data_IF_077339280652
#
_entry.id   IF_077339280652
#
_cell.length_a   1.000
_cell.length_b   1.000
_cell.length_c   1.000
_cell.angle_alpha   90.00
_cell.angle_beta   90.00
_cell.angle_gamma   90.00
#
_symmetry.space_group_name_H-M   'P 1'
#
loop_
_entity.id
_entity.type
_entity.pdbx_description
1 polymer ?
#
# COMPACT_ATOMS: atom_id res chain seq x y z
N UNK A 1 18.00 -34.31 27.73
CA UNK A 1 18.46 -35.22 26.74
C UNK A 1 18.07 -35.33 24.85
N UNK A 2 18.82 -35.04 24.45
CA UNK A 2 18.82 -34.94 22.82
C UNK A 2 18.32 -35.93 22.30
N UNK A 3 17.16 -36.98 22.19
CA UNK A 3 16.47 -37.59 21.36
C UNK A 3 17.66 -37.69 19.83
N UNK A 4 17.92 -39.19 19.47
CA UNK A 4 18.47 -39.33 18.47
C UNK A 4 17.43 -38.41 16.93
N UNK A 5 18.27 -37.50 16.40
CA UNK A 5 17.49 -36.74 15.18
C UNK A 5 17.82 -37.95 13.76
N UNK A 6 16.58 -38.65 13.18
CA UNK A 6 16.24 -39.32 12.15
C UNK A 6 17.25 -38.41 10.86
N UNK A 7 18.00 -39.12 10.36
CA UNK A 7 18.47 -38.29 9.11
C UNK A 7 17.05 -37.89 8.19
N UNK A 8 17.47 -36.47 7.84
CA UNK A 8 16.26 -35.87 6.89
C UNK A 8 16.68 -36.46 5.45
N UNK A 9 15.21 -37.23 4.61
CA UNK A 9 15.56 -37.19 3.75
C UNK A 9 15.86 -36.57 2.53
N UNK A 10 16.95 -37.21 1.63
CA UNK A 10 17.74 -36.46 0.72
C UNK A 10 16.53 -36.15 -0.88
N UNK A 11 16.09 -34.76 -0.50
CA UNK A 11 15.08 -34.48 -1.91
C UNK A 11 13.82 -33.35 -0.88
N UNK A 12 13.24 -32.83 -2.02
CA UNK A 12 11.85 -32.44 -1.11
C UNK A 12 11.44 -32.75 -0.24
N UNK A 13 10.88 -32.07 0.92
CA UNK A 13 10.81 -32.70 1.71
C UNK A 13 8.76 -33.31 1.19
N UNK A 14 8.50 -34.71 1.82
CA UNK A 14 7.12 -34.80 1.49
C UNK A 14 5.86 -34.04 2.01
N UNK A 15 5.42 -33.62 1.45
CA UNK A 15 3.78 -32.43 1.77
C UNK A 15 3.32 -32.68 3.03
N UNK A 16 3.57 -33.58 3.93
CA UNK A 16 3.00 -33.84 4.89
C UNK A 16 3.65 -33.12 6.20
N UNK A 17 4.91 -33.15 5.48
CA UNK A 17 6.44 -32.62 6.23
C UNK A 17 6.78 -31.28 6.26
N UNK A 18 5.80 -30.79 5.01
CA UNK A 18 6.83 -29.44 4.64
C UNK A 18 5.83 -28.02 5.96
N UNK A 19 6.31 -27.23 6.23
CA UNK A 19 5.79 -26.08 7.34
C UNK A 19 4.76 -25.70 6.42
N UNK A 20 3.85 -24.54 7.26
CA UNK A 20 3.14 -23.77 6.34
C UNK A 20 3.19 -22.79 5.53
N UNK A 21 3.43 -22.82 4.40
CA UNK A 21 3.85 -21.99 3.13
C UNK A 21 3.69 -20.52 3.52
N UNK A 22 2.83 -19.96 3.90
CA UNK A 22 2.35 -18.53 3.81
C UNK A 22 3.37 -18.32 5.41
N UNK A 23 3.80 -18.97 6.18
CA UNK A 23 4.59 -18.36 7.09
C UNK A 23 6.21 -18.42 6.68
N UNK A 24 6.55 -19.52 5.64
CA UNK A 24 7.44 -19.44 5.28
C UNK A 24 7.64 -18.53 4.33
N UNK A 25 7.40 -18.02 3.04
CA UNK A 25 6.81 -16.61 2.57
C UNK A 25 6.83 -15.37 2.81
N UNK A 26 6.61 -15.29 4.25
CA UNK A 26 5.97 -14.06 5.28
C UNK A 26 7.57 -14.13 5.71
N UNK A 27 8.57 -15.22 6.42
CA UNK A 27 9.92 -15.21 6.71
C UNK A 27 10.95 -14.62 6.23
N UNK A 28 11.00 -14.56 4.79
CA UNK A 28 11.42 -14.77 3.39
C UNK A 28 11.69 -13.35 2.76
N UNK A 29 10.44 -12.86 2.94
CA UNK A 29 9.97 -11.40 2.75
C UNK A 29 10.49 -10.65 3.81
N UNK A 30 10.78 -10.89 5.34
CA UNK A 30 11.08 -10.08 6.17
C UNK A 30 12.81 -10.11 6.80
N UNK A 31 13.07 -11.10 6.77
CA UNK A 31 14.44 -11.83 6.86
C UNK A 31 15.21 -10.81 6.24
N UNK A 32 16.35 -10.35 6.08
CA UNK A 32 18.10 -10.11 5.52
C UNK A 32 18.28 -11.73 5.06
N UNK A 33 18.39 -11.37 3.35
CA UNK A 33 19.26 -12.71 3.07
C UNK A 33 20.23 -13.52 4.37
N UNK A 34 21.31 -12.58 4.47
CA UNK A 34 22.19 -13.18 5.25
C UNK A 34 21.61 -13.65 6.00
N UNK A 35 20.08 -14.05 6.93
CA UNK A 35 19.83 -14.36 8.13
C UNK A 35 18.38 -15.81 7.79
N UNK A 36 18.50 -15.64 6.57
CA UNK A 36 16.96 -16.57 5.66
C UNK A 36 17.71 -18.22 6.03
N UNK A 37 18.97 -18.48 5.25
CA UNK A 37 18.81 -20.05 5.57
C UNK A 37 19.25 -20.20 7.16
N UNK A 38 19.92 -19.45 7.74
CA UNK A 38 20.13 -19.98 9.29
C UNK A 38 18.81 -20.34 10.12
N UNK A 39 17.89 -18.91 10.07
CA UNK A 39 16.65 -18.80 10.63
C UNK A 39 15.57 -20.35 10.23
N UNK A 40 15.56 -20.35 8.67
CA UNK A 40 14.67 -20.87 8.00
C UNK A 40 14.88 -22.05 8.47
N UNK A 41 16.10 -22.97 8.43
CA UNK A 41 16.37 -24.02 8.89
C UNK A 41 16.49 -24.34 9.64
N UNK A 42 17.12 -23.70 10.76
CA UNK A 42 16.38 -23.72 12.84
C UNK A 42 15.22 -24.11 12.82
N UNK A 43 14.58 -23.27 12.32
CA UNK A 43 12.44 -23.03 12.62
C UNK A 43 12.04 -24.21 11.31
N UNK A 44 12.09 -24.86 10.97
CA UNK A 44 12.25 -25.98 9.75
C UNK A 44 12.57 -27.31 10.72
N UNK A 45 14.02 -27.68 11.19
CA UNK A 45 14.38 -28.32 11.83
C UNK A 45 13.45 -28.83 13.07
N UNK A 46 12.76 -27.96 13.96
CA UNK A 46 12.36 -27.64 15.18
C UNK A 46 10.47 -28.03 14.76
N UNK A 47 10.00 -27.36 13.47
CA UNK A 47 9.21 -27.97 13.36
C UNK A 47 8.94 -29.75 13.24
N UNK A 48 9.99 -30.32 12.26
CA UNK A 48 9.82 -31.70 11.91
C UNK A 48 9.76 -32.14 13.09
N UNK A 49 10.43 -31.86 14.16
CA UNK A 49 10.43 -32.46 15.77
C UNK A 49 9.40 -32.60 16.67
N UNK A 50 8.75 -31.39 16.44
CA UNK A 50 7.18 -31.20 16.79
C UNK A 50 6.09 -32.24 16.56
N UNK A 51 6.43 -32.29 15.11
CA UNK A 51 5.29 -32.82 13.84
C UNK A 51 4.99 -33.97 14.68
N UNK A 52 6.63 -35.03 14.85
CA UNK A 52 6.10 -36.42 15.57
C UNK A 52 5.46 -36.66 16.41
N UNK A 53 5.13 -35.40 17.63
CA UNK A 53 4.21 -35.85 18.63
C UNK A 53 2.71 -35.23 18.04
N UNK A 54 2.46 -34.42 17.89
CA UNK A 54 1.10 -33.68 17.19
C UNK A 54 1.26 -32.41 16.42
N UNK A 55 1.18 -32.77 15.24
CA UNK A 55 0.88 -31.94 13.74
C UNK A 55 0.46 -30.70 14.11
N UNK A 56 -1.02 -30.30 14.98
CA UNK A 56 -1.45 -28.97 15.06
C UNK A 56 -1.01 -28.33 15.81
N UNK A 57 -0.07 -28.86 17.20
CA UNK A 57 0.63 -27.99 17.79
C UNK A 57 1.58 -27.36 17.12
N UNK A 58 2.61 -28.31 16.08
CA UNK A 58 3.72 -27.98 15.23
C UNK A 58 2.96 -26.75 14.77
N UNK A 59 2.21 -26.86 14.18
CA UNK A 59 1.90 -25.97 13.05
C UNK A 59 1.63 -24.10 13.53
N UNK A 60 0.70 -24.62 14.82
CA UNK A 60 0.22 -23.45 15.78
C UNK A 60 1.60 -22.55 16.34
N UNK A 61 2.69 -23.85 16.60
CA UNK A 61 3.92 -22.95 17.06
C UNK A 61 4.82 -22.24 15.73
N UNK A 62 4.53 -23.09 14.86
CA UNK A 62 5.54 -22.90 13.33
C UNK A 62 4.78 -21.13 13.19
N UNK A 63 3.05 -20.99 13.27
CA UNK A 63 2.79 -19.86 12.75
C UNK A 63 2.87 -18.21 13.72
N UNK A 64 3.10 -19.01 15.29
CA UNK A 64 3.02 -17.94 16.65
C UNK A 64 4.75 -17.69 16.72
N UNK A 65 5.71 -18.48 16.06
CA UNK A 65 7.35 -18.22 16.03
C UNK A 65 7.27 -17.41 14.24
N UNK A 66 7.16 -17.65 13.74
CA UNK A 66 7.04 -16.72 12.18
C UNK A 66 6.65 -15.40 12.64
N UNK A 67 5.44 -15.20 13.38
CA UNK A 67 4.84 -14.17 13.27
C UNK A 67 5.59 -13.32 14.60
N UNK A 68 6.20 -13.80 15.21
CA UNK A 68 7.11 -13.19 16.43
C UNK A 68 8.28 -12.57 15.78
N UNK A 69 8.98 -13.19 15.32
CA UNK A 69 10.54 -12.93 14.64
C UNK A 69 9.84 -12.42 13.09
N UNK A 70 9.27 -12.58 11.97
CA UNK A 70 8.83 -11.48 11.65
C UNK A 70 8.51 -10.31 12.36
N UNK A 71 7.55 -9.77 13.24
CA UNK A 71 7.37 -8.29 14.09
C UNK A 71 8.75 -7.91 14.38
N UNK A 72 9.78 -8.52 15.16
CA UNK A 72 11.31 -8.54 15.26
C UNK A 72 12.01 -7.66 14.47
N UNK A 73 11.45 -8.32 13.22
CA UNK A 73 12.45 -7.97 11.86
C UNK A 73 11.76 -6.65 11.21
N UNK A 74 10.29 -6.91 10.94
CA UNK A 74 9.60 -5.92 10.17
C UNK A 74 9.83 -4.54 10.59
N UNK A 75 10.33 -4.37 11.97
CA UNK A 75 10.42 -3.36 12.90
C UNK A 75 12.02 -3.09 12.18
N UNK A 76 13.12 -3.43 12.37
CA UNK A 76 14.33 -3.07 12.16
C UNK A 76 14.90 -2.84 10.73
N UNK A 77 14.11 -3.86 9.77
CA UNK A 77 14.40 -4.18 8.40
C UNK A 77 13.48 -2.88 7.41
N UNK A 78 12.11 -2.91 7.65
CA UNK A 78 11.13 -2.54 7.42
C UNK A 78 10.42 -0.97 7.89
N UNK A 79 11.13 -0.68 8.72
CA UNK A 79 10.45 0.28 9.88
C UNK A 79 9.98 1.43 9.17
N UNK A 80 10.74 2.14 8.12
CA UNK A 80 10.63 3.27 7.42
C UNK A 80 9.39 3.52 6.45
N UNK A 81 9.20 1.80 5.94
CA UNK A 81 8.05 1.81 4.93
C UNK A 81 6.76 1.73 5.81
N UNK A 82 6.91 0.33 6.70
CA UNK A 82 5.90 0.60 7.97
C UNK A 82 5.08 1.89 8.00
N UNK A 83 5.92 2.79 8.64
CA UNK A 83 5.81 3.84 8.73
C UNK A 83 4.61 4.65 7.82
N UNK A 84 5.51 4.70 6.70
CA UNK A 84 4.38 4.90 5.81
C UNK A 84 3.16 4.45 5.28
N UNK A 85 3.25 3.43 5.04
CA UNK A 85 2.20 2.54 4.86
C UNK A 85 0.85 2.81 6.12
N UNK A 86 1.46 2.85 7.41
CA UNK A 86 0.58 3.33 8.78
C UNK A 86 -0.05 4.13 8.14
N UNK A 87 0.80 5.42 7.66
CA UNK A 87 0.16 6.73 7.62
C UNK A 87 -0.86 7.03 6.97
N UNK A 88 -0.92 6.35 5.87
CA UNK A 88 -1.67 6.32 4.63
C UNK A 88 -3.20 5.26 5.13
N UNK A 89 -2.66 4.18 5.80
CA UNK A 89 -4.01 3.62 6.53
C UNK A 89 -5.24 4.66 7.20
N UNK A 90 -3.87 5.07 8.15
CA UNK A 90 -4.62 6.16 9.41
C UNK A 90 -5.55 7.33 8.36
N UNK A 91 -4.78 7.77 7.59
CA UNK A 91 -5.57 8.77 7.11
C UNK A 91 -6.78 8.43 6.15
N UNK A 92 -6.82 7.30 5.72
CA UNK A 92 -7.67 6.50 5.11
C UNK A 92 -8.80 6.19 6.33
N UNK A 93 -8.19 5.49 7.27
CA UNK A 93 -9.40 5.29 8.65
C UNK A 93 -9.98 6.46 9.03
N UNK A 94 -9.28 7.13 9.32
CA UNK A 94 -9.72 8.49 9.79
C UNK A 94 -10.96 8.81 8.94
N UNK A 95 -10.85 8.95 8.00
CA UNK A 95 -11.21 9.86 6.62
C UNK A 95 -12.76 8.87 6.41
N UNK A 96 -12.68 7.67 6.45
CA UNK A 96 -13.72 6.57 6.50
C UNK A 96 -14.61 6.56 7.63
N UNK A 97 -14.05 6.84 9.06
CA UNK A 97 -14.69 7.18 10.18
C UNK A 97 -15.50 8.21 10.41
N UNK A 98 -14.86 9.52 9.85
CA UNK A 98 -15.46 10.79 10.20
C UNK A 98 -16.85 10.89 8.85
N UNK A 99 -16.52 10.02 7.55
CA UNK A 99 -17.14 9.92 6.74
C UNK A 99 -18.85 8.96 7.70
N UNK A 100 -18.74 8.13 8.47
CA UNK A 100 -19.67 7.09 9.00
C UNK A 100 -20.26 7.98 10.06
N UNK A 101 -19.44 8.64 10.56
CA UNK A 101 -20.14 9.77 11.99
C UNK A 101 -20.80 10.92 11.21
N UNK A 102 -20.87 11.18 9.90
CA UNK A 102 -21.33 12.20 9.53
C UNK A 102 -22.81 11.67 8.84
N UNK A 103 -22.87 10.69 8.02
CA UNK A 103 -23.99 10.01 7.76
C UNK A 103 -24.07 8.85 7.90
N UNK A 104 -24.93 8.42 9.32
CA UNK A 104 -24.87 7.27 9.93
C UNK A 104 -25.70 5.94 8.94
N UNK A 105 -26.65 6.93 8.88
CA UNK A 105 -27.91 5.96 7.97
C UNK A 105 -27.99 6.07 6.76
N UNK A 106 -26.98 6.20 5.95
CA UNK A 106 -26.40 5.73 4.27
C UNK A 106 -24.82 6.11 4.54
N UNK A 107 -23.82 5.27 4.81
CA UNK A 107 -22.75 5.84 4.45
C UNK A 107 -22.62 5.53 3.28
N UNK A 108 -23.16 4.99 1.67
CA UNK A 108 -22.90 5.00 0.84
C UNK A 108 -22.91 6.38 -0.21
N UNK A 109 -23.63 7.32 0.89
CA UNK A 109 -24.18 9.07 0.66
C UNK A 109 -22.15 9.43 -0.01
N UNK A 110 -20.91 9.08 0.68
CA UNK A 110 -20.05 9.60 0.17
C UNK A 110 -19.27 8.60 -1.19
N UNK A 111 -20.11 7.84 -1.49
CA UNK A 111 -19.88 7.13 -3.07
C UNK A 111 -20.76 7.47 -4.14
N UNK A 112 -20.09 8.23 -4.91
CA UNK A 112 -20.77 8.36 -6.45
C UNK A 112 -19.30 8.12 -7.39
N UNK A 113 -19.90 6.80 -8.07
CA UNK A 113 -19.09 5.96 -9.35
C UNK A 113 -18.75 7.30 -10.21
N UNK A 114 -19.44 8.06 -10.65
CA UNK A 114 -19.60 8.84 -11.47
C UNK A 114 -18.23 10.03 -11.56
N UNK A 115 -18.16 11.06 -10.36
CA UNK A 115 -16.71 11.53 -9.92
C UNK A 115 -15.84 10.85 -9.65
N UNK A 116 -16.03 9.04 -9.45
CA UNK A 116 -14.25 8.84 -9.22
C UNK A 116 -13.94 8.72 -10.35
N UNK A 117 -14.54 8.20 -11.36
CA UNK A 117 -14.20 7.89 -13.09
C UNK A 117 -14.16 9.26 -13.98
N UNK A 118 -13.99 10.45 -13.39
CA UNK A 118 -13.93 11.32 -14.07
C UNK A 118 -12.61 12.18 -13.06
N UNK A 119 -11.91 11.87 -11.93
CA UNK A 119 -11.00 11.98 -11.33
C UNK A 119 -9.60 11.36 -11.14
N UNK A 120 -10.03 9.96 -10.89
CA UNK A 120 -8.67 8.83 -11.33
C UNK A 120 -8.08 8.74 -12.81
N UNK A 121 -8.93 7.89 -13.54
CA UNK A 121 -8.08 7.19 -15.16
C UNK A 121 -7.69 8.79 -15.51
N UNK A 122 -8.50 9.66 -15.54
CA UNK A 122 -7.47 10.77 -16.33
C UNK A 122 -6.39 11.09 -15.34
N UNK A 123 -6.02 11.61 -14.17
CA UNK A 123 -5.08 11.42 -13.75
C UNK A 123 -3.93 10.54 -13.95
N UNK A 124 -4.50 9.10 -14.14
CA UNK A 124 -3.40 8.46 -13.91
C UNK A 124 -2.73 8.87 -15.42
N UNK A 125 -3.47 8.59 -16.41
CA UNK A 125 -3.61 8.87 -18.04
C UNK A 125 -2.51 9.91 -18.13
N UNK A 126 -2.85 11.02 -17.34
CA UNK A 126 -1.60 12.41 -17.42
C UNK A 126 -0.32 12.18 -17.14
N UNK A 127 -0.34 11.16 -15.54
CA UNK A 127 0.28 10.77 -15.33
C UNK A 127 1.61 9.81 -16.05
N UNK A 128 0.51 8.97 -16.62
CA UNK A 128 1.81 8.26 -17.40
C UNK A 128 1.80 9.06 -18.97
N UNK A 129 1.31 10.20 -19.43
CA UNK A 129 1.74 11.08 -20.33
C UNK A 129 3.06 11.72 -20.61
N UNK A 130 3.35 12.13 -19.00
CA UNK A 130 3.90 13.16 -18.30
C UNK A 130 5.67 12.28 -18.04
N UNK A 131 5.19 10.78 -18.24
CA UNK A 131 5.97 10.05 -17.79
C UNK A 131 6.26 8.80 -18.80
N UNK A 132 6.40 7.55 -18.03
CA UNK A 132 5.96 6.16 -19.12
C UNK A 132 5.50 5.53 -18.17
N UNK A 133 5.09 4.01 -19.11
CA UNK A 133 4.37 3.22 -18.62
C UNK A 133 4.60 2.04 -17.55
N UNK A 134 6.54 2.42 -18.05
CA UNK A 134 7.55 1.93 -17.03
C UNK A 134 7.77 2.44 -15.90
N UNK A 135 7.37 3.74 -15.47
CA UNK A 135 7.82 4.39 -14.51
C UNK A 135 6.65 4.41 -13.90
N UNK A 136 5.20 3.94 -14.41
CA UNK A 136 4.21 3.48 -13.33
C UNK A 136 4.43 2.18 -12.73
N UNK A 137 4.48 0.93 -13.18
CA UNK A 137 4.99 -0.06 -12.87
C UNK A 137 6.15 0.12 -11.77
N UNK A 138 7.29 0.78 -12.09
CA UNK A 138 7.95 1.34 -10.72
C UNK A 138 8.08 2.02 -9.73
N UNK A 139 6.83 2.93 -10.18
CA UNK A 139 5.81 3.77 -8.89
C UNK A 139 5.54 2.77 -7.97
N UNK A 140 4.18 2.12 -8.92
CA UNK A 140 3.82 0.40 -8.09
C UNK A 140 4.61 -0.92 -7.09
N UNK A 141 5.91 -0.21 -7.76
CA UNK A 141 6.63 -1.45 -7.27
C UNK A 141 6.94 -0.89 -5.93
N UNK A 142 8.04 0.51 -5.84
CA UNK A 142 8.46 1.94 -4.94
C UNK A 142 7.02 1.13 -4.06
N UNK A 143 6.10 1.18 -4.04
CA UNK A 143 5.30 1.54 -2.58
C UNK A 143 5.25 0.10 -1.93
N UNK A 144 5.72 -0.94 -2.26
CA UNK A 144 5.61 -1.99 -1.35
C UNK A 144 7.02 -2.63 -1.19
N UNK A 145 8.16 -1.83 -1.66
CA UNK A 145 9.55 -2.34 -1.87
C UNK A 145 10.58 -1.16 -2.33
N UNK A 146 10.41 -0.42 -0.92
CA UNK A 146 11.30 1.16 -1.49
C UNK A 146 12.89 0.45 -1.10
N UNK A 147 13.75 0.13 -2.50
CA UNK A 147 14.90 -0.12 -2.44
C UNK A 147 15.80 0.97 -2.46
N UNK A 148 16.82 0.73 -1.58
CA UNK A 148 17.79 2.00 -1.85
C UNK A 148 19.00 1.35 -2.77
N UNK A 149 19.62 2.67 -3.78
CA UNK A 149 20.27 2.47 -4.20
C UNK A 149 19.80 2.39 -5.89
N UNK A 150 18.88 2.66 -6.28
CA UNK A 150 18.46 2.71 -7.50
C UNK A 150 19.19 4.03 -8.67
N UNK A 151 19.32 4.04 -9.71
CA UNK A 151 19.52 5.59 -9.96
C UNK A 151 19.06 6.70 -9.49
N UNK A 152 19.63 7.61 -9.78
CA UNK A 152 18.58 8.72 -9.37
C UNK A 152 17.65 9.49 -10.40
N UNK A 153 18.19 9.17 -11.80
CA UNK A 153 16.79 9.18 -12.59
C UNK A 153 15.88 8.70 -12.39
N UNK A 154 15.76 7.47 -12.02
CA UNK A 154 14.78 6.14 -11.42
C UNK A 154 14.19 7.20 -10.49
N UNK A 155 14.51 7.58 -9.39
CA UNK A 155 13.58 8.28 -8.43
C UNK A 155 12.86 9.53 -8.79
N UNK A 156 13.60 9.96 -9.24
CA UNK A 156 13.14 11.48 -9.99
C UNK A 156 11.80 11.03 -11.00
N UNK A 157 12.05 10.21 -12.02
CA UNK A 157 10.58 9.84 -12.34
C UNK A 157 9.43 9.73 -11.55
N UNK A 158 9.77 8.46 -10.66
CA UNK A 158 8.75 7.80 -9.79
C UNK A 158 8.06 9.50 -8.97
N UNK A 159 8.95 9.84 -8.38
CA UNK A 159 8.65 11.46 -7.84
C UNK A 159 7.66 12.08 -8.52
N UNK A 160 7.70 12.50 -9.61
CA UNK A 160 7.81 12.75 -10.74
C UNK A 160 6.13 12.42 -11.24
N UNK A 161 5.91 11.39 -11.11
CA UNK A 161 4.73 10.55 -11.59
C UNK A 161 3.78 10.52 -10.51
N UNK A 162 3.99 10.59 -9.20
CA UNK A 162 3.13 10.78 -8.44
C UNK A 162 2.99 12.66 -7.98
N UNK A 163 3.73 13.06 -8.46
CA UNK A 163 3.64 14.86 -8.47
C UNK A 163 2.33 15.35 -9.41
N UNK A 164 2.65 14.06 -10.57
CA UNK A 164 2.02 14.69 -11.59
C UNK A 164 0.45 13.88 -11.30
N UNK A 165 0.01 12.84 -11.29
CA UNK A 165 -1.29 12.01 -11.18
C UNK A 165 -2.23 12.91 -9.52
N UNK A 166 -1.12 13.22 -8.65
CA UNK A 166 -1.89 13.98 -7.40
C UNK A 166 -2.37 15.38 -7.96
N UNK A 167 -1.75 16.20 -8.85
CA UNK A 167 -1.75 17.73 -9.11
C UNK A 167 -2.91 17.53 -10.11
N UNK A 168 -2.92 16.78 -10.44
CA UNK A 168 -3.99 16.23 -12.35
C UNK A 168 -5.22 16.13 -11.25
N UNK A 169 -5.20 15.35 -10.44
CA UNK A 169 -6.28 14.64 -9.53
C UNK A 169 -6.88 15.79 -9.09
N UNK A 170 -6.65 17.01 -8.33
CA UNK A 170 -6.95 17.89 -7.91
C UNK A 170 -7.28 18.64 -8.60
N UNK A 171 -7.19 19.08 -9.67
CA UNK A 171 -7.32 20.30 -11.12
C UNK A 171 -8.22 19.87 -11.61
N UNK A 172 -8.59 18.48 -11.90
CA UNK A 172 -9.87 17.31 -12.44
C UNK A 172 -11.04 17.53 -11.44
N UNK A 173 -10.41 17.67 -10.00
CA UNK A 173 -11.71 17.88 -9.13
C UNK A 173 -12.31 18.80 -9.25
N UNK A 174 -11.49 20.36 -8.88
CA UNK A 174 -12.07 21.78 -9.31
C UNK A 174 -12.70 21.96 -10.39
N UNK A 175 -11.96 21.19 -11.81
CA UNK A 175 -12.55 21.59 -12.69
C UNK A 175 -13.95 20.65 -13.21
N UNK A 176 -14.14 20.09 -13.02
CA UNK A 176 -15.47 18.90 -12.57
C UNK A 176 -16.11 19.45 -11.66
N UNK A 177 -16.25 20.44 -10.93
CA UNK A 177 -16.87 20.96 -9.34
C UNK A 177 -17.47 21.85 -10.51
N UNK A 178 -16.68 22.64 -11.05
CA UNK A 178 -17.29 24.13 -12.07
C UNK A 178 -18.38 23.75 -13.22
N UNK A 179 -17.79 22.43 -13.62
CA UNK A 179 -18.96 22.14 -14.78
C UNK A 179 -20.26 21.49 -13.60
N UNK A 180 -19.90 20.96 -12.53
CA UNK A 180 -21.44 20.79 -12.16
C UNK A 180 -22.05 21.59 -11.14
N UNK A 181 -21.30 22.65 -11.19
CA UNK A 181 -22.31 23.95 -10.73
C UNK A 181 -22.54 25.21 -11.43
N UNK A 182 -22.32 24.74 -12.49
CA UNK A 182 -22.61 25.60 -14.22
C UNK A 182 -24.21 24.44 -14.10
N UNK A 183 -24.06 23.37 -14.17
CA UNK A 183 -25.38 22.23 -14.76
C UNK A 183 -26.70 22.25 -13.65
N UNK A 184 -26.02 22.56 -12.15
CA UNK A 184 -27.02 23.64 -10.87
C UNK A 184 -27.38 24.37 -11.01
N UNK A 185 -26.73 25.58 -11.79
CA UNK A 185 -27.62 26.48 -12.05
C UNK A 185 -28.47 26.67 -12.95
N UNK A 186 -27.98 26.11 -14.59
CA UNK A 186 -28.74 25.70 -15.59
C UNK A 186 -29.84 25.03 -15.27
N UNK A 187 -30.46 23.98 -14.50
CA UNK A 187 -31.18 23.19 -14.31
C UNK A 187 -32.32 23.48 -13.12
N UNK A 188 -31.75 24.53 -12.24
CA UNK A 188 -32.44 24.74 -11.33
C UNK A 188 -33.12 25.70 -11.55
N UNK A 189 -34.84 26.02 -10.78
CA UNK A 189 -35.91 26.57 -10.39
C UNK A 189 -36.64 26.58 -9.55
N UNK A 190 -37.15 27.82 -9.49
CA UNK A 190 -37.79 27.43 -7.88
C UNK A 190 -39.07 26.19 -7.40
N UNK A 191 -39.63 25.95 -8.99
CA UNK A 191 -40.01 24.27 -8.52
C UNK A 191 -39.47 23.04 -7.99
N UNK A 192 -38.07 23.29 -8.39
CA UNK A 192 -37.21 21.75 -8.34
C UNK A 192 -35.93 22.21 -7.26
N UNK A 193 -36.27 23.43 -6.46
CA UNK A 193 -34.87 23.51 -6.32
C UNK A 193 -34.61 22.28 -4.99
N UNK A 194 -34.88 22.09 -4.38
CA UNK A 194 -34.56 21.07 -2.96
C UNK A 194 -34.94 19.72 -3.64
N UNK A 195 -34.90 19.16 -4.75
CA UNK A 195 -35.02 18.04 -5.12
C UNK A 195 -33.59 17.85 -5.93
N UNK A 196 -32.94 19.00 -6.69
CA UNK A 196 -32.15 19.24 -7.39
C UNK A 196 -31.01 19.71 -6.42
N UNK A 197 -30.79 20.99 -6.19
CA UNK A 197 -30.16 21.50 -5.38
C UNK A 197 -28.87 20.68 -4.68
N UNK A 198 -29.55 19.91 -3.46
CA UNK A 198 -28.95 19.25 -2.28
C UNK A 198 -28.40 18.12 -2.64
N UNK A 199 -28.42 16.83 -3.58
CA UNK A 199 -28.23 16.11 -4.22
C UNK A 199 -27.02 16.57 -5.57
N UNK A 200 -27.35 17.34 -6.25
CA UNK A 200 -25.82 17.85 -7.51
C UNK A 200 -24.98 18.15 -6.70
N UNK A 201 -25.59 19.18 -5.50
CA UNK A 201 -24.11 20.30 -4.78
C UNK A 201 -23.36 18.97 -4.02
N UNK A 202 -23.88 17.70 -3.76
CA UNK A 202 -22.91 16.85 -2.72
C UNK A 202 -22.51 16.18 -4.07
N UNK A 203 -22.62 15.89 -5.06
CA UNK A 203 -21.85 15.36 -6.22
C UNK A 203 -20.74 15.98 -6.78
N UNK A 204 -20.98 17.25 -6.68
CA UNK A 204 -20.17 18.84 -7.23
C UNK A 204 -18.72 18.42 -5.78
N UNK A 205 -19.07 18.22 -4.60
CA UNK A 205 -18.19 18.16 -3.41
C UNK A 205 -17.63 16.93 -3.24
N UNK A 206 -18.20 15.54 -3.69
CA UNK A 206 -17.72 14.52 -3.72
C UNK A 206 -16.47 14.18 -4.65
N UNK A 207 -16.82 15.03 -5.97
CA UNK A 207 -16.00 15.22 -7.05
C UNK A 207 -14.37 15.70 -6.53
N UNK A 208 -15.27 17.06 -5.66
CA UNK A 208 -13.40 17.71 -5.32
C UNK A 208 -12.67 17.11 -4.35
N UNK A 209 -13.75 16.17 -3.11
CA UNK A 209 -13.18 15.23 -2.18
C UNK A 209 -11.99 14.46 -3.01
N UNK A 210 -12.38 13.28 -3.74
CA UNK A 210 -11.42 12.50 -4.57
C UNK A 210 -10.93 13.43 -5.07
N UNK A 211 -10.38 14.42 -5.50
CA UNK A 211 -9.30 14.68 -6.41
C UNK A 211 -8.34 15.15 -5.30
N UNK A 212 -8.90 15.93 -4.05
CA UNK A 212 -8.08 16.51 -2.48
C UNK A 212 -7.29 14.87 -2.28
N UNK A 213 -8.27 13.75 -2.16
CA UNK A 213 -8.08 12.45 -1.02
C UNK A 213 -6.64 12.36 -2.38
N UNK A 214 -6.96 11.83 -3.43
CA UNK A 214 -6.12 11.49 -4.55
C UNK A 214 -4.46 12.41 -4.27
N UNK A 215 -4.56 14.07 -4.58
CA UNK A 215 -3.53 14.65 -4.23
C UNK A 215 -2.64 14.76 -2.87
N UNK A 216 -3.80 13.92 -1.72
CA UNK A 216 -2.79 14.06 -0.24
C UNK A 216 -2.12 12.52 -0.61
N UNK A 217 -2.26 11.33 -0.88
CA UNK A 217 -1.97 10.41 -0.68
C UNK A 217 -0.56 10.25 -2.13
N UNK A 218 -0.93 11.00 -3.29
CA UNK A 218 0.26 11.12 -3.97
C UNK A 218 1.26 11.97 -3.54
N UNK A 219 1.18 13.23 -2.84
CA UNK A 219 1.55 13.75 -2.48
C UNK A 219 2.42 13.02 -1.37
N UNK A 220 1.89 12.14 -0.45
CA UNK A 220 2.85 11.94 0.84
C UNK A 220 4.00 10.66 -0.05
N UNK A 221 3.39 9.86 -1.30
CA UNK A 221 4.06 8.88 -1.56
C UNK A 221 5.33 9.85 -2.19
N UNK A 222 5.06 11.19 -3.07
CA UNK A 222 6.13 11.80 -3.68
C UNK A 222 7.86 12.09 -2.56
N UNK A 223 6.88 12.66 -1.19
CA UNK A 223 7.07 12.55 -0.37
C UNK A 223 8.64 11.60 0.20
N UNK A 224 8.06 10.54 0.53
CA UNK A 224 8.51 8.94 0.67
C UNK A 224 9.70 8.83 -0.43
N UNK A 225 9.23 9.07 -1.93
CA UNK A 225 10.40 8.84 -2.25
C UNK A 225 11.30 9.60 -3.09
N UNK A 226 11.24 10.72 -1.98
CA UNK A 226 12.40 11.97 -2.39
C UNK A 226 13.41 11.71 -0.80
N UNK A 227 12.79 11.42 0.09
CA UNK A 227 13.62 10.92 1.74
C UNK A 227 14.22 9.73 0.98
N UNK A 228 14.02 8.52 0.50
CA UNK A 228 14.98 7.42 -0.02
C UNK A 228 15.74 7.80 -0.99
N UNK A 229 15.57 8.30 -1.64
CA UNK A 229 16.41 9.00 -3.21
C UNK A 229 17.34 9.45 -2.16
N UNK A 230 17.33 10.59 -1.41
CA UNK A 230 18.31 11.49 -0.49
C UNK A 230 19.22 10.52 0.11
N UNK A 231 18.82 9.67 0.76
CA UNK A 231 19.42 8.40 2.16
C UNK A 231 20.18 7.26 0.98
N UNK A 232 19.99 7.52 -0.44
CA UNK A 232 20.71 6.50 -1.36
C UNK A 232 21.58 7.46 -2.40
N UNK A 233 21.88 8.65 -1.77
CA UNK A 233 22.95 9.46 -1.79
C UNK A 233 24.01 9.45 -1.58
N UNK A 234 23.35 9.65 -0.09
CA UNK A 234 24.27 9.78 0.75
C UNK A 234 25.18 8.29 1.15
N UNK A 235 24.20 7.57 1.23
CA UNK A 235 25.11 6.42 1.10
C UNK A 235 26.35 5.63 -0.14
N UNK A 236 26.02 6.53 -0.95
CA UNK A 236 27.23 6.00 -2.06
C UNK A 236 28.38 7.23 -1.23
N UNK A 237 28.21 8.22 -1.32
CA UNK A 237 29.09 9.42 -1.13
C UNK A 237 29.98 8.87 0.18
N UNK A 238 29.63 8.25 0.80
CA UNK A 238 30.33 7.43 2.11
C UNK A 238 30.70 6.29 1.76
N UNK A 239 30.62 5.19 0.43
CA UNK A 239 31.50 4.42 -0.03
C UNK A 239 32.24 4.65 -0.97
N UNK A 240 32.59 5.87 -2.03
CA UNK A 240 33.58 6.55 -2.87
C UNK A 240 34.27 7.00 -2.49
#
# INVERSE_FOLDING_TARGET
>A
MRWPQPPLPPGPLPPDMQPPIISQLLLEWVLPDVLQEPVLGDLQEEFIQRQQHNRQRACWWYRRQALTTCWHFLHQTKGDWLMFIFSMLFFIGISVWAMLVSAPDDPLAFYDFISLVLIFPPAVLFAVGATSRQTLQRAIAFMFDPRPGAQPQDYQQVRHFFRVMGNSGLLLGLFSTLIGAIAIAQQTNAGNFSETFGPATAVCLLTLLYGAALKTICYIAAEKVSFVAQSSTQQRDMQG
#
